data_IF_027833662925
#
_entry.id   IF_027833662925
#
_cell.length_a   1.000
_cell.length_b   1.000
_cell.length_c   1.000
_cell.angle_alpha   90.00
_cell.angle_beta   90.00
_cell.angle_gamma   90.00
#
_symmetry.space_group_name_H-M   'P 1'
#
loop_
_entity.id
_entity.type
_entity.pdbx_description
1 polymer ?
#
# COMPACT_ATOMS: atom_id res chain seq x y z
N UNK A 1 4.49 3.22 20.02
CA UNK A 1 5.28 2.33 18.93
C UNK A 1 4.68 1.27 18.45
N UNK A 2 4.87 -0.03 18.68
CA UNK A 2 4.22 -1.11 18.52
C UNK A 2 2.46 -0.80 17.13
N UNK A 3 1.75 0.12 18.07
CA UNK A 3 0.38 0.40 17.63
C UNK A 3 0.66 1.27 16.53
N UNK A 4 1.43 2.14 16.09
CA UNK A 4 1.92 2.98 14.88
C UNK A 4 2.27 1.91 13.86
N UNK A 5 3.27 0.60 14.02
CA UNK A 5 3.62 0.12 13.15
C UNK A 5 3.47 -0.73 12.45
N UNK A 6 1.95 -1.45 13.28
CA UNK A 6 0.83 -2.18 12.75
C UNK A 6 -0.47 -1.43 12.00
N UNK A 7 -0.40 -0.09 12.69
CA UNK A 7 -0.83 0.56 11.49
C UNK A 7 -0.45 0.90 10.12
N UNK A 8 0.29 1.24 10.10
CA UNK A 8 1.53 1.41 8.57
C UNK A 8 0.97 0.03 8.13
N UNK A 9 0.82 -1.12 8.68
CA UNK A 9 1.09 -2.61 8.17
C UNK A 9 -0.23 -2.66 7.34
N UNK A 10 -0.96 -2.13 8.01
CA UNK A 10 -2.64 -2.18 7.48
C UNK A 10 -2.94 -1.38 6.39
N UNK A 11 -1.99 0.07 6.67
CA UNK A 11 -2.53 0.84 5.51
C UNK A 11 -1.53 0.12 4.37
N UNK A 12 -0.46 -0.41 4.19
CA UNK A 12 0.60 -0.58 3.05
C UNK A 12 -0.23 -2.37 2.83
N UNK A 13 -1.51 -2.88 3.15
CA UNK A 13 -2.53 -4.06 2.68
C UNK A 13 -3.46 -3.37 1.98
N UNK A 14 -3.92 -2.74 2.75
CA UNK A 14 -5.39 -1.87 2.16
C UNK A 14 -4.83 -0.95 0.84
N UNK A 15 -3.85 -0.37 0.53
CA UNK A 15 -3.17 0.72 -0.64
C UNK A 15 -2.86 -0.73 -1.74
N UNK A 16 -2.49 -1.89 -0.92
CA UNK A 16 -2.03 -2.78 -2.12
C UNK A 16 -3.55 -3.74 -2.81
N UNK A 17 -4.72 -3.49 -2.00
CA UNK A 17 -5.72 -3.95 -2.25
C UNK A 17 -6.11 -2.90 -3.60
N UNK A 18 -6.71 -1.69 -2.74
CA UNK A 18 -6.75 -0.69 -3.57
C UNK A 18 -6.44 -0.49 -5.11
N UNK A 19 -4.76 -0.39 -5.23
CA UNK A 19 -3.80 -0.29 -6.60
C UNK A 19 -3.76 -2.20 -7.30
N UNK A 20 -4.53 -3.25 -6.36
CA UNK A 20 -4.60 -4.73 -7.71
C UNK A 20 -6.16 -3.69 -7.95
N UNK A 21 -6.74 -3.71 -7.50
CA UNK A 21 -8.37 -3.76 -8.34
C UNK A 21 -8.21 -2.78 -9.48
N UNK A 22 -7.42 -1.64 -8.89
CA UNK A 22 -7.60 -0.40 -9.70
C UNK A 22 -6.22 -0.44 -11.30
N UNK A 23 -5.33 -1.74 -10.93
CA UNK A 23 -4.52 -2.06 -12.34
C UNK A 23 -5.16 -3.16 -13.25
N UNK A 24 -5.37 -4.06 -12.16
CA UNK A 24 -5.75 -5.61 -12.43
C UNK A 24 -7.02 -5.41 -13.08
N UNK A 25 -8.15 -5.15 -12.23
CA UNK A 25 -9.84 -5.03 -12.53
C UNK A 25 -10.33 -4.33 -13.69
N UNK A 26 -9.79 -2.94 -13.14
CA UNK A 26 -10.55 -1.61 -13.52
C UNK A 26 -9.69 -1.17 -15.00
N UNK A 27 -8.02 -1.57 -14.83
CA UNK A 27 -7.53 -0.60 -15.74
C UNK A 27 -7.29 0.83 -15.70
N UNK A 28 -7.64 1.15 -14.66
CA UNK A 28 -7.28 2.82 -14.52
C UNK A 28 -6.02 2.96 -13.74
N UNK A 29 -5.35 2.69 -12.73
CA UNK A 29 -3.83 3.13 -12.74
C UNK A 29 -2.77 2.31 -13.31
N UNK A 30 -1.85 2.87 -13.89
CA UNK A 30 -0.78 2.37 -14.48
C UNK A 30 0.18 2.17 -13.28
N UNK A 31 1.18 1.11 -12.43
CA UNK A 31 2.09 0.81 -11.79
C UNK A 31 3.22 1.30 -12.61
N UNK A 32 4.30 2.18 -12.12
CA UNK A 32 5.65 2.11 -12.20
C UNK A 32 6.55 1.41 -11.42
N UNK A 33 6.29 1.02 -10.63
CA UNK A 33 7.27 -0.16 -9.68
C UNK A 33 7.27 -1.59 -10.30
N UNK A 34 8.29 -1.89 -10.93
CA UNK A 34 8.52 -3.06 -11.66
C UNK A 34 7.99 -4.24 -10.61
N UNK A 35 8.30 -4.26 -9.58
CA UNK A 35 8.05 -5.51 -8.17
C UNK A 35 7.00 -5.23 -7.98
N UNK A 36 5.96 -4.17 -8.30
CA UNK A 36 4.40 -4.31 -8.01
C UNK A 36 3.60 -4.49 -9.07
N UNK A 37 4.47 -4.00 -10.50
CA UNK A 37 3.91 -4.59 -11.37
C UNK A 37 3.87 -6.31 -11.61
N UNK A 38 4.93 -6.96 -11.42
CA UNK A 38 4.90 -8.47 -11.47
C UNK A 38 3.93 -9.13 -10.16
N UNK A 39 3.75 -8.08 -9.55
CA UNK A 39 3.36 -8.96 -8.06
C UNK A 39 1.53 -8.68 -8.93
N UNK A 40 1.01 -7.37 -9.11
CA UNK A 40 -0.54 -8.01 -9.92
C UNK A 40 -0.51 -8.26 -11.26
N UNK A 41 0.39 -9.49 -12.08
CA UNK A 41 0.52 -10.38 -13.14
C UNK A 41 0.36 -11.60 -12.05
N UNK A 42 0.24 -11.98 -10.75
CA UNK A 42 -0.29 -13.29 -9.97
C UNK A 42 -1.58 -13.01 -9.51
N UNK A 43 -2.59 -13.97 -9.63
CA UNK A 43 -4.02 -14.25 -8.91
C UNK A 43 -3.57 -13.66 -7.63
N UNK A 44 -4.48 -12.82 -6.97
CA UNK A 44 -5.24 -12.02 -6.06
C UNK A 44 -4.57 -13.17 -4.78
N UNK A 45 -4.92 -13.93 -4.59
CA UNK A 45 -4.46 -14.64 -3.61
C UNK A 45 -2.97 -14.65 -3.22
N UNK A 46 -1.94 -14.77 -4.37
CA UNK A 46 -0.98 -14.99 -4.36
C UNK A 46 -0.24 -14.19 -4.53
N UNK A 47 -0.84 -13.14 -4.89
CA UNK A 47 -0.14 -11.40 -4.50
C UNK A 47 -0.55 -10.99 -3.13
N UNK A 48 -1.66 -11.61 -2.73
CA UNK A 48 -1.91 -10.93 -1.24
C UNK A 48 -0.99 -11.47 -0.11
N UNK A 49 -0.66 -12.98 -0.30
CA UNK A 49 0.14 -13.85 0.50
C UNK A 49 1.87 -13.06 0.50
N UNK A 50 2.16 -12.92 -1.03
CA UNK A 50 3.69 -12.56 -0.72
C UNK A 50 3.61 -11.11 -0.35
N UNK A 51 2.31 -9.97 -0.76
CA UNK A 51 2.83 -8.73 -0.21
C UNK A 51 2.36 -8.64 1.17
N UNK A 52 1.62 -9.71 1.95
CA UNK A 52 1.65 -10.43 3.76
C UNK A 52 3.25 -9.87 4.08
N UNK A 53 4.00 -11.12 3.28
CA UNK A 53 5.47 -11.15 3.48
C UNK A 53 6.57 -10.16 3.51
N UNK A 54 6.19 -9.20 2.66
CA UNK A 54 6.67 -8.03 2.18
C UNK A 54 6.47 -7.15 3.32
N UNK A 55 5.43 -6.78 3.40
CA UNK A 55 4.74 -5.65 5.06
C UNK A 55 5.44 -6.30 6.04
N UNK A 56 6.05 -7.83 6.28
CA UNK A 56 5.96 -8.11 7.56
C UNK A 56 7.74 -8.00 7.52
N UNK A 57 8.30 -8.59 6.54
CA UNK A 57 9.70 -7.84 6.25
C UNK A 57 9.89 -6.10 6.53
N UNK A 58 9.47 -5.44 5.75
CA UNK A 58 9.24 -3.76 6.01
C UNK A 58 9.13 -3.64 7.70
N UNK A 59 7.95 -4.38 7.95
CA UNK A 59 7.73 -3.97 9.95
C UNK A 59 8.92 -4.42 10.66
N UNK A 60 9.66 -5.33 10.17
CA UNK A 60 10.34 -6.24 10.68
C UNK A 60 11.78 -5.76 10.89
N UNK A 61 12.76 -4.52 9.78
CA UNK A 61 13.40 -3.48 9.46
C UNK A 61 13.33 -2.58 10.25
N UNK A 62 11.64 -1.95 10.18
CA UNK A 62 11.36 -0.51 10.94
C UNK A 62 11.60 -0.66 12.25
N UNK A 63 11.51 -1.68 12.85
CA UNK A 63 11.67 -2.20 14.47
C UNK A 63 13.06 -2.77 14.89
N UNK A 64 13.90 -3.07 13.83
CA UNK A 64 15.78 -2.83 13.76
C UNK A 64 15.87 -1.59 14.18
N UNK A 65 15.36 -0.96 13.01
CA UNK A 65 16.13 0.76 13.23
C UNK A 65 15.61 1.73 13.94
N UNK A 66 16.62 1.92 15.26
CA UNK A 66 16.07 2.69 16.62
C UNK A 66 16.17 4.18 16.02
N UNK A 67 16.22 5.15 15.08
CA UNK A 67 16.79 5.70 14.74
C UNK A 67 15.77 6.99 13.49
N UNK A 68 14.33 7.19 14.03
CA UNK A 68 13.81 7.83 13.50
C UNK A 68 13.42 8.99 14.44
N UNK A 69 12.89 10.15 13.92
CA UNK A 69 12.42 11.23 14.56
C UNK A 69 11.01 11.25 14.16
N UNK A 70 10.40 11.10 15.25
CA UNK A 70 8.87 11.16 15.79
C UNK A 70 7.99 12.22 14.22
N UNK A 71 8.55 13.35 14.20
CA UNK A 71 8.05 14.35 13.20
C UNK A 71 8.31 13.77 11.81
N UNK A 72 8.91 13.33 11.32
CA UNK A 72 9.10 12.92 10.11
C UNK A 72 8.65 11.18 9.81
N UNK A 73 8.40 10.70 10.46
CA UNK A 73 7.40 9.27 10.60
C UNK A 73 6.39 9.69 10.38
N UNK A 74 5.74 10.79 11.29
CA UNK A 74 3.92 11.45 11.03
C UNK A 74 4.06 11.91 9.68
N UNK A 75 5.22 12.55 9.23
CA UNK A 75 5.28 13.28 7.74
C UNK A 75 4.85 12.85 6.55
N UNK A 76 5.62 10.74 6.52
CA UNK A 76 5.34 10.10 6.28
C UNK A 76 3.96 9.61 6.21
N UNK A 77 3.61 9.02 7.48
CA UNK A 77 2.45 8.82 7.30
C UNK A 77 1.19 9.56 6.48
N UNK A 78 1.33 10.59 6.66
CA UNK A 78 0.41 11.88 6.19
C UNK A 78 0.51 11.95 4.57
N UNK A 79 1.68 12.03 4.35
CA UNK A 79 1.71 11.97 2.62
C UNK A 79 1.07 10.41 2.25
N UNK A 80 1.70 9.36 2.90
CA UNK A 80 0.60 8.03 2.68
C UNK A 80 -0.46 7.73 2.84
N UNK A 81 -1.47 8.80 3.91
CA UNK A 81 -2.69 8.39 3.97
C UNK A 81 -3.11 9.57 2.22
N UNK A 82 -2.47 10.22 2.14
CA UNK A 82 -3.09 11.17 1.13
C UNK A 82 -2.83 10.36 -0.39
N UNK A 83 -1.76 9.48 -0.37
CA UNK A 83 -2.20 8.94 -1.33
C UNK A 83 -3.01 7.59 -1.65
N UNK A 84 -3.80 6.94 -0.65
CA UNK A 84 -4.21 5.85 -0.50
C UNK A 84 -5.86 7.08 -0.25
N UNK A 85 -6.02 8.40 -0.04
CA UNK A 85 -7.08 8.62 -0.08
C UNK A 85 -7.30 8.92 -2.44
N UNK A 86 -6.23 9.19 -2.73
CA UNK A 86 -6.24 9.27 -4.22
C UNK A 86 -6.73 8.01 -4.88
N UNK A 87 -6.16 6.85 -4.62
CA UNK A 87 -6.32 5.83 -5.04
C UNK A 87 -7.91 5.38 -4.65
N UNK A 88 -8.60 5.73 -3.42
CA UNK A 88 -10.13 5.49 -3.35
C UNK A 88 -10.53 6.43 -4.05
N UNK A 89 -10.68 7.72 -4.05
CA UNK A 89 -11.31 8.82 -5.17
C UNK A 89 -10.67 8.10 -6.98
N UNK A 90 -9.89 7.99 -7.60
CA UNK A 90 -9.91 7.70 -8.39
C UNK A 90 -11.04 6.08 -9.02
N UNK A 91 -10.63 5.20 -8.14
CA UNK A 91 -12.07 3.92 -7.73
C UNK A 91 -13.15 4.67 -7.48
N UNK A 92 -13.35 5.63 -6.85
CA UNK A 92 -14.67 6.18 -7.06
C UNK A 92 -15.08 6.52 -8.19
N UNK A 93 -14.34 7.30 -8.87
CA UNK A 93 -14.70 8.58 -10.11
C UNK A 93 -14.98 7.50 -11.20
N UNK A 94 -14.08 6.18 -11.64
CA UNK A 94 -13.96 5.50 -12.58
C UNK A 94 -15.52 3.96 -12.28
N UNK A 95 -15.49 3.96 -10.83
CA UNK A 95 -16.49 2.45 -10.68
C UNK A 95 -17.85 3.47 -10.65
N UNK A 96 -18.67 4.57 -10.14
CA UNK A 96 -19.65 5.18 -9.92
C UNK A 96 -20.15 6.21 -11.77
N UNK A 97 -19.14 6.05 -12.79
CA UNK A 97 -19.32 6.33 -13.61
C UNK A 97 -20.52 7.56 -14.17
N UNK A 98 -19.72 8.41 -14.10
CA UNK A 98 -20.30 9.98 -14.29
C UNK A 98 -18.90 10.38 -15.30
#
# INVERSE_FOLDING_TARGET
>A
MKNKVRVLGYMMFLDFLLTYFGVVDLNVIEEANPLMVWLFELPLLKAAILRVLMILGVMFLIRRTKKYKDPIAKFGLVVYAMVLFLHMAWLWHYNVGV
#
